data_IF_872394511691
#
_entry.id   IF_872394511691
#
_cell.length_a   1.000
_cell.length_b   1.000
_cell.length_c   1.000
_cell.angle_alpha   90.00
_cell.angle_beta   90.00
_cell.angle_gamma   90.00
#
_symmetry.space_group_name_H-M   'P 1'
#
loop_
_entity.id
_entity.type
_entity.pdbx_description
1 polymer ?
#
# COMPACT_ATOMS: atom_id res chain seq x y z
N UNK A 1 -44.42 32.39 68.87
CA UNK A 1 -44.05 31.43 68.10
C UNK A 1 -43.05 32.72 67.11
N UNK A 2 -41.46 32.97 66.98
CA UNK A 2 -40.51 32.32 67.27
C UNK A 2 -40.11 33.59 67.83
N UNK A 3 -39.45 34.15 68.73
CA UNK A 3 -37.57 34.05 69.34
C UNK A 3 -36.93 34.81 68.42
N UNK A 4 -35.30 35.22 68.80
CA UNK A 4 -35.01 36.16 69.17
C UNK A 4 -33.43 36.42 69.37
N UNK A 5 -33.37 37.96 69.03
CA UNK A 5 -31.97 38.22 69.15
C UNK A 5 -30.61 37.87 69.19
N UNK A 6 -29.96 38.12 68.07
CA UNK A 6 -28.78 39.32 68.55
C UNK A 6 -27.49 38.70 69.51
N UNK A 7 -26.60 38.84 68.95
CA UNK A 7 -24.92 38.78 69.00
C UNK A 7 -24.75 37.89 70.32
N UNK A 8 -23.59 37.38 70.57
CA UNK A 8 -22.09 37.39 71.33
C UNK A 8 -21.05 36.58 70.17
N UNK A 9 -19.94 36.24 69.90
CA UNK A 9 -18.78 37.02 70.81
C UNK A 9 -18.03 36.87 70.32
N UNK A 10 -16.92 37.97 70.04
CA UNK A 10 -15.44 37.99 70.39
C UNK A 10 -14.48 37.17 69.66
N UNK A 11 -13.44 38.27 68.91
CA UNK A 11 -12.18 37.78 68.67
C UNK A 11 -11.12 36.73 69.43
N UNK A 12 -10.43 36.29 68.07
CA UNK A 12 -9.24 35.17 67.97
C UNK A 12 -8.74 35.37 66.86
N UNK A 13 -7.32 36.08 66.61
CA UNK A 13 -6.34 35.88 65.99
C UNK A 13 -5.90 35.20 66.42
N UNK A 14 -5.05 34.61 64.48
CA UNK A 14 -3.50 34.30 64.65
C UNK A 14 -3.54 34.02 63.17
N UNK A 15 -2.41 34.55 63.02
CA UNK A 15 -1.34 35.27 61.80
C UNK A 15 -0.63 33.76 61.75
N UNK A 16 -0.14 33.64 60.43
CA UNK A 16 0.88 32.84 59.84
C UNK A 16 0.56 31.40 58.82
N UNK A 17 0.37 31.26 57.42
CA UNK A 17 1.41 32.02 56.28
C UNK A 17 0.44 31.28 55.28
N UNK A 18 1.12 31.79 53.55
CA UNK A 18 0.59 31.69 52.68
C UNK A 18 1.56 30.64 51.96
N UNK A 19 0.85 29.07 52.66
CA UNK A 19 1.10 28.24 51.75
C UNK A 19 0.27 27.83 50.66
N UNK A 20 -0.50 29.01 49.68
CA UNK A 20 -0.71 28.60 48.74
C UNK A 20 0.53 27.97 48.11
N UNK A 21 0.61 26.71 47.76
CA UNK A 21 1.24 25.36 46.91
C UNK A 21 -0.08 25.73 45.67
N UNK A 22 0.66 26.70 45.03
CA UNK A 22 -0.12 26.74 43.53
C UNK A 22 0.57 25.38 42.86
N UNK A 23 -0.63 24.06 43.25
CA UNK A 23 -0.46 22.99 42.38
C UNK A 23 0.24 22.94 40.65
N UNK A 24 1.51 23.87 40.21
CA UNK A 24 2.51 23.70 39.31
C UNK A 24 1.57 22.61 38.95
N UNK A 25 0.95 22.56 37.49
CA UNK A 25 0.62 21.69 36.45
C UNK A 25 2.07 21.53 35.99
N UNK A 26 2.78 20.95 36.80
CA UNK A 26 3.90 20.16 35.57
C UNK A 26 3.42 18.63 35.30
N UNK A 27 2.90 18.00 34.22
CA UNK A 27 3.77 17.92 33.21
C UNK A 27 2.93 17.44 32.02
N UNK A 28 2.30 18.53 31.13
CA UNK A 28 2.33 17.92 29.63
C UNK A 28 3.66 17.59 29.05
N UNK A 29 4.10 16.38 28.58
CA UNK A 29 5.31 16.46 27.85
C UNK A 29 5.11 17.29 26.48
N UNK A 30 6.21 17.76 26.24
CA UNK A 30 5.62 18.70 24.63
C UNK A 30 5.32 17.78 23.48
N UNK A 31 4.86 17.72 23.17
CA UNK A 31 4.10 17.14 21.54
C UNK A 31 4.24 18.40 20.31
N UNK A 32 4.36 16.92 19.21
CA UNK A 32 3.95 17.59 18.44
C UNK A 32 2.41 18.04 17.78
N UNK A 33 2.31 18.97 16.81
CA UNK A 33 1.35 18.87 16.12
C UNK A 33 1.15 18.17 15.05
N UNK A 34 0.16 17.82 14.39
CA UNK A 34 0.06 16.97 13.22
C UNK A 34 0.33 17.61 12.32
N UNK A 35 1.30 17.52 11.06
CA UNK A 35 1.75 18.16 9.93
C UNK A 35 0.38 18.15 8.61
N UNK A 36 0.56 19.26 8.01
CA UNK A 36 -0.43 19.55 6.75
C UNK A 36 -0.31 18.06 5.88
N UNK A 37 -1.21 18.28 5.21
CA UNK A 37 -1.34 17.17 4.32
C UNK A 37 -0.18 17.36 3.39
N UNK A 38 0.10 16.21 2.54
CA UNK A 38 1.19 16.39 1.94
C UNK A 38 0.37 17.16 0.61
N UNK A 39 1.18 17.85 -0.59
CA UNK A 39 1.07 18.41 -1.51
C UNK A 39 1.74 17.79 -2.99
N UNK A 40 1.83 17.69 -3.85
CA UNK A 40 2.26 17.04 -5.00
C UNK A 40 3.16 18.51 -5.59
N UNK A 41 4.03 18.70 -5.73
CA UNK A 41 5.04 19.48 -6.49
C UNK A 41 5.72 18.92 -7.73
N UNK A 42 6.27 17.92 -8.08
CA UNK A 42 6.77 17.42 -9.18
C UNK A 42 6.05 15.91 -9.02
N UNK A 43 5.31 15.45 -10.36
CA UNK A 43 5.13 13.94 -10.82
C UNK A 43 5.88 13.24 -11.89
N UNK A 44 6.84 12.84 -11.96
CA UNK A 44 7.53 12.54 -12.95
C UNK A 44 7.64 10.98 -12.78
N UNK A 45 7.75 9.98 -14.18
CA UNK A 45 8.03 8.62 -13.45
C UNK A 45 9.12 8.16 -12.66
N UNK A 46 8.93 7.54 -12.03
CA UNK A 46 9.49 6.83 -10.63
C UNK A 46 9.61 7.98 -9.42
N UNK A 47 9.60 9.44 -9.73
CA UNK A 47 9.79 10.46 -8.89
C UNK A 47 8.36 11.67 -8.57
N UNK A 48 8.54 11.20 -7.40
CA UNK A 48 7.16 12.35 -6.88
C UNK A 48 7.95 12.98 -5.50
N UNK A 49 7.33 14.52 -5.79
CA UNK A 49 7.86 15.75 -4.84
C UNK A 49 7.26 16.14 -4.22
N UNK A 50 6.72 15.86 -3.18
CA UNK A 50 5.94 16.63 -1.87
C UNK A 50 6.37 18.28 -1.26
N UNK A 51 5.21 18.41 -1.02
CA UNK A 51 5.71 19.70 0.35
C UNK A 51 4.66 19.48 1.28
N UNK A 52 4.72 19.93 2.30
CA UNK A 52 3.73 20.02 3.43
C UNK A 52 4.04 21.66 4.55
N UNK A 53 2.96 21.55 4.96
CA UNK A 53 3.12 22.45 6.09
C UNK A 53 3.97 21.70 7.70
N UNK A 54 4.83 22.56 8.31
CA UNK A 54 5.76 21.95 9.31
C UNK A 54 4.74 21.67 10.39
N UNK A 55 4.80 20.77 11.05
CA UNK A 55 4.94 21.09 12.35
C UNK A 55 5.33 21.44 13.89
N UNK A 56 4.55 21.62 14.79
CA UNK A 56 5.12 22.98 15.45
C UNK A 56 4.83 21.88 17.00
N UNK A 57 5.60 22.30 18.04
CA UNK A 57 5.82 22.00 19.61
C UNK A 57 4.61 22.79 20.38
N UNK A 58 3.87 21.48 20.95
CA UNK A 58 2.44 22.03 21.92
C UNK A 58 3.16 21.78 23.18
N UNK A 59 3.42 22.43 24.25
CA UNK A 59 3.89 22.35 25.55
C UNK A 59 5.00 22.92 26.31
N UNK A 60 5.05 23.23 27.52
CA UNK A 60 6.01 24.43 27.86
C UNK A 60 6.79 23.53 28.77
N UNK A 61 8.31 23.35 28.46
CA UNK A 61 9.15 24.07 27.76
C UNK A 61 8.63 23.34 26.10
N UNK A 62 9.24 24.18 25.06
CA UNK A 62 8.69 23.55 23.43
C UNK A 62 9.93 22.96 23.47
N UNK A 63 9.90 21.72 22.81
CA UNK A 63 10.92 21.18 22.70
C UNK A 63 12.05 21.66 21.35
N UNK A 64 13.57 21.41 21.81
CA UNK A 64 14.39 22.31 21.35
C UNK A 64 14.83 20.98 20.08
N UNK A 65 14.34 19.37 19.81
CA UNK A 65 14.90 18.58 18.38
C UNK A 65 14.27 19.02 17.29
N UNK A 66 15.45 18.84 16.43
CA UNK A 66 14.94 19.07 15.16
C UNK A 66 13.65 18.40 14.94
N UNK A 67 12.67 18.76 14.30
CA UNK A 67 11.65 17.92 13.61
C UNK A 67 11.93 17.15 12.53
N UNK A 68 12.03 15.61 12.51
CA UNK A 68 11.86 15.00 11.48
C UNK A 68 10.66 14.13 11.24
N UNK A 69 10.30 14.34 9.89
CA UNK A 69 9.23 13.90 8.88
C UNK A 69 9.55 12.92 7.76
N UNK A 70 8.25 11.84 8.40
CA UNK A 70 7.99 10.37 7.82
C UNK A 70 6.89 10.66 6.88
N UNK A 71 7.31 10.42 5.21
CA UNK A 71 6.41 9.67 4.38
C UNK A 71 5.82 8.56 4.28
N UNK A 72 4.82 7.96 4.36
CA UNK A 72 4.29 6.80 4.45
C UNK A 72 2.87 6.75 3.25
N UNK A 73 2.78 5.43 2.59
CA UNK A 73 1.50 4.85 1.91
C UNK A 73 1.20 3.92 2.78
N UNK A 74 -0.24 4.43 3.27
CA UNK A 74 -1.46 3.63 3.45
C UNK A 74 -1.37 2.00 2.44
N UNK A 75 -1.64 0.93 3.63
CA UNK A 75 -1.70 -0.03 2.90
C UNK A 75 -3.22 -0.86 3.67
N UNK A 76 -3.84 -0.09 4.22
CA UNK A 76 -4.76 -0.33 4.99
C UNK A 76 -5.02 0.27 6.80
N UNK A 77 -6.23 -0.20 7.51
CA UNK A 77 -6.04 0.46 8.47
C UNK A 77 -4.82 0.35 9.56
N UNK A 78 -4.07 1.82 9.97
CA UNK A 78 -3.08 1.29 10.32
C UNK A 78 -1.85 0.70 9.84
N UNK A 79 -2.18 0.74 8.87
CA UNK A 79 -0.83 -0.38 7.80
C UNK A 79 -0.10 0.86 7.20
N UNK A 80 0.53 0.85 7.35
CA UNK A 80 1.60 1.93 6.29
C UNK A 80 3.35 0.98 6.12
N UNK A 81 3.51 1.79 4.73
CA UNK A 81 4.83 1.41 4.42
C UNK A 81 5.65 2.90 4.70
N UNK A 82 6.67 2.88 4.88
CA UNK A 82 7.81 3.94 5.19
C UNK A 82 7.92 4.36 3.07
N UNK A 83 8.28 5.04 2.66
CA UNK A 83 8.61 5.72 1.62
C UNK A 83 10.25 6.77 1.89
N UNK A 84 9.96 7.31 2.96
CA UNK A 84 11.45 8.09 3.42
C UNK A 84 10.94 9.23 3.90
N UNK A 85 12.16 9.95 4.67
CA UNK A 85 11.96 10.71 6.06
C UNK A 85 13.00 11.66 5.57
N UNK A 86 13.05 12.50 6.21
CA UNK A 86 13.51 14.31 5.77
C UNK A 86 13.68 15.08 7.29
N UNK A 87 14.46 16.29 6.93
CA UNK A 87 14.05 17.51 8.47
C UNK A 87 13.56 18.38 8.07
N UNK A 88 13.29 18.28 6.57
CA UNK A 88 12.50 19.50 5.96
C UNK A 88 11.45 19.46 5.65
N UNK A 89 10.74 20.78 5.17
CA UNK A 89 8.97 20.14 4.73
C UNK A 89 9.05 19.86 3.39
N UNK A 90 10.09 19.11 2.46
CA UNK A 90 9.81 18.42 1.51
C UNK A 90 10.53 17.50 1.26
N UNK A 91 10.22 16.72 0.74
CA UNK A 91 11.03 15.35 0.07
C UNK A 91 10.94 14.82 -1.36
N UNK A 92 11.63 14.60 -1.75
CA UNK A 92 11.50 13.87 -2.93
C UNK A 92 11.60 12.30 -3.00
N UNK A 93 10.48 11.94 -3.16
CA UNK A 93 10.47 9.96 -3.34
C UNK A 93 10.86 9.58 -4.70
N UNK A 94 11.93 8.62 -4.23
CA UNK A 94 12.42 7.72 -5.77
C UNK A 94 11.87 6.18 -5.90
N UNK A 95 11.84 5.87 -6.80
CA UNK A 95 11.43 4.43 -7.09
C UNK A 95 9.76 4.02 -6.79
N UNK A 96 9.24 4.78 -6.51
CA UNK A 96 7.74 4.37 -6.85
C UNK A 96 7.26 4.01 -8.35
N UNK A 97 6.88 3.09 -7.88
CA UNK A 97 5.90 2.32 -9.40
C UNK A 97 5.20 3.56 -10.28
N UNK A 98 5.18 3.82 -11.26
CA UNK A 98 4.76 4.88 -12.23
C UNK A 98 3.46 4.39 -12.45
N UNK A 99 2.53 5.16 -12.98
CA UNK A 99 1.01 4.90 -12.74
C UNK A 99 0.13 4.14 -11.73
N UNK A 100 0.45 4.50 -10.74
CA UNK A 100 0.18 3.65 -9.68
C UNK A 100 -0.65 4.43 -8.15
N UNK A 101 -2.05 3.99 -7.86
CA UNK A 101 -2.44 4.69 -6.97
C UNK A 101 -1.79 4.57 -5.79
N UNK A 102 -1.85 5.42 -4.58
CA UNK A 102 -1.03 5.86 -3.46
C UNK A 102 -1.96 6.61 -2.42
N UNK A 103 -2.30 5.86 -1.40
CA UNK A 103 -2.83 6.87 -0.17
C UNK A 103 -1.76 7.38 0.56
N UNK A 104 -1.52 8.49 0.46
CA UNK A 104 0.19 9.08 1.41
C UNK A 104 -0.30 9.88 2.33
N UNK A 105 0.48 9.52 3.81
CA UNK A 105 0.30 10.97 4.53
C UNK A 105 1.96 10.66 5.29
N UNK A 106 1.91 12.13 5.99
CA UNK A 106 3.11 12.50 6.25
C UNK A 106 2.97 12.32 8.15
N UNK A 107 4.32 12.10 8.93
CA UNK A 107 3.65 11.98 10.46
C UNK A 107 5.29 12.80 10.91
N UNK A 108 5.41 13.81 12.02
CA UNK A 108 6.80 14.45 12.50
C UNK A 108 7.15 13.23 13.58
N UNK A 109 7.90 13.31 13.92
CA UNK A 109 8.04 12.50 15.28
C UNK A 109 10.01 13.01 15.05
N UNK A 110 10.18 12.83 16.52
CA UNK A 110 11.64 13.49 17.40
C UNK A 110 11.38 12.37 18.40
N UNK A 111 12.65 12.70 19.14
CA UNK A 111 13.08 11.36 20.13
C UNK A 111 12.04 11.09 20.99
N UNK A 112 11.63 12.69 21.34
CA UNK A 112 9.92 12.60 22.41
C UNK A 112 8.69 11.95 21.29
N UNK A 113 8.74 11.58 20.64
CA UNK A 113 7.67 10.32 19.95
C UNK A 113 7.46 11.37 18.56
N UNK A 114 5.97 10.82 18.65
CA UNK A 114 5.63 11.29 17.14
C UNK A 114 4.14 11.74 17.11
N UNK A 115 4.08 13.06 15.82
CA UNK A 115 2.71 13.45 15.91
C UNK A 115 1.63 12.49 15.08
N UNK A 116 0.20 12.98 15.69
CA UNK A 116 -0.69 12.37 14.57
C UNK A 116 -0.35 12.13 13.28
N UNK A 117 -1.03 11.47 11.96
CA UNK A 117 -0.87 11.45 11.24
C UNK A 117 -1.34 12.89 10.30
N UNK A 118 -0.84 13.53 9.18
CA UNK A 118 -1.84 14.03 8.11
C UNK A 118 -2.72 13.16 7.71
N UNK A 119 -4.01 14.01 7.28
CA UNK A 119 -5.31 13.40 6.33
C UNK A 119 -4.45 12.83 5.41
N UNK A 120 -5.44 11.79 4.65
CA UNK A 120 -4.54 11.24 3.24
C UNK A 120 -4.60 11.85 2.51
N UNK A 121 -3.89 11.95 1.70
CA UNK A 121 -3.59 12.60 0.32
C UNK A 121 -3.30 11.31 -1.00
N UNK A 122 -4.67 11.37 -1.29
CA UNK A 122 -4.47 10.07 -2.47
C UNK A 122 -4.20 10.92 -3.78
N UNK A 123 -2.82 9.83 -4.53
CA UNK A 123 -2.08 10.56 -5.49
C UNK A 123 -1.87 9.16 -6.48
N UNK A 124 -2.14 9.37 -8.01
CA UNK A 124 -1.95 8.30 -9.07
C UNK A 124 -0.52 9.16 -9.33
N UNK A 125 0.57 7.76 -9.69
CA UNK A 125 2.06 8.69 -10.00
C UNK A 125 1.86 8.43 -11.75
N UNK A 126 3.23 9.56 -12.20
CA UNK A 126 2.83 9.48 -13.71
C UNK A 126 3.16 8.44 -13.83
N UNK A 127 2.42 8.39 -15.37
CA UNK A 127 2.61 6.89 -16.09
C UNK A 127 3.98 7.17 -16.50
N UNK A 128 4.78 5.74 -16.62
CA UNK A 128 5.96 5.35 -17.17
C UNK A 128 6.28 4.74 -18.68
N UNK A 129 6.78 4.36 -18.96
CA UNK A 129 7.18 3.50 -20.46
C UNK A 129 5.82 2.80 -20.92
N UNK A 130 5.35 2.24 -19.96
CA UNK A 130 3.92 1.54 -20.39
C UNK A 130 3.00 1.34 -19.59
N UNK A 131 1.38 1.21 -19.89
CA UNK A 131 0.52 1.19 -18.79
C UNK A 131 -0.52 -0.55 -19.12
N UNK A 132 -1.01 -1.25 -17.85
CA UNK A 132 -1.76 -2.20 -18.43
C UNK A 132 -3.42 -1.66 -17.80
N UNK A 133 -4.14 -1.72 -18.86
CA UNK A 133 -6.13 -1.47 -18.74
C UNK A 133 -5.83 -2.85 -18.42
N UNK A 134 -7.43 -2.75 -17.58
CA UNK A 134 -7.84 -3.86 -17.03
C UNK A 134 -9.48 -3.98 -17.61
N UNK A 135 -9.85 -5.19 -17.98
CA UNK A 135 -11.51 -5.13 -17.48
C UNK A 135 -12.22 -6.90 -17.36
N UNK A 136 -12.78 -6.97 -16.24
CA UNK A 136 -13.12 -7.97 -15.84
C UNK A 136 -14.34 -8.01 -16.86
N UNK A 137 -14.34 -9.59 -17.41
CA UNK A 137 -15.62 -10.26 -17.99
C UNK A 137 -16.22 -11.57 -16.91
N UNK A 138 -15.98 -11.40 -15.58
CA UNK A 138 -16.81 -12.02 -15.02
C UNK A 138 -17.39 -11.26 -13.49
N UNK A 139 -18.87 -11.33 -13.64
CA UNK A 139 -19.48 -10.37 -12.58
C UNK A 139 -19.76 -11.46 -11.26
N UNK A 140 -19.23 -12.57 -11.31
CA UNK A 140 -19.55 -13.89 -10.45
C UNK A 140 -17.70 -13.74 -9.51
N UNK A 141 -17.44 -12.82 -8.62
CA UNK A 141 -16.22 -13.05 -7.53
C UNK A 141 -16.02 -14.72 -7.52
N UNK A 142 -16.63 -15.26 -7.52
CA UNK A 142 -16.83 -16.91 -7.15
C UNK A 142 -17.22 -17.32 -7.90
N UNK A 143 -16.49 -18.07 -9.23
CA UNK A 143 -16.90 -19.45 -9.87
C UNK A 143 -15.67 -20.40 -10.39
N UNK A 144 -16.19 -21.19 -11.61
CA UNK A 144 -14.64 -21.90 -11.96
C UNK A 144 -13.58 -21.69 -12.86
N UNK A 145 -13.83 -20.49 -13.53
CA UNK A 145 -12.71 -19.54 -14.11
C UNK A 145 -12.56 -18.12 -13.67
N UNK A 146 -11.51 -17.49 -13.75
CA UNK A 146 -11.10 -16.52 -14.00
C UNK A 146 -11.37 -16.06 -15.17
N UNK A 147 -11.56 -14.88 -15.60
CA UNK A 147 -12.25 -14.10 -16.85
C UNK A 147 -12.05 -12.71 -16.98
N UNK A 148 -10.60 -12.69 -17.72
CA UNK A 148 -10.07 -10.99 -17.71
C UNK A 148 -9.76 -10.55 -19.06
N UNK A 149 -9.92 -9.63 -19.13
CA UNK A 149 -9.10 -9.01 -20.19
C UNK A 149 -7.95 -7.74 -20.39
N UNK A 150 -6.78 -7.87 -20.51
CA UNK A 150 -5.76 -7.19 -20.48
C UNK A 150 -5.45 -6.39 -21.36
N UNK A 151 -5.16 -4.62 -21.78
CA UNK A 151 -4.18 -4.24 -22.70
C UNK A 151 -3.26 -3.26 -22.48
N UNK A 152 -2.30 -3.52 -23.19
CA UNK A 152 -0.76 -3.11 -22.81
C UNK A 152 -0.73 -1.44 -23.60
N UNK A 153 0.00 -0.54 -23.49
CA UNK A 153 -0.55 0.49 -24.02
C UNK A 153 0.61 1.52 -23.80
N UNK A 154 1.74 1.55 -24.40
CA UNK A 154 2.80 2.93 -25.00
C UNK A 154 2.57 3.65 -24.14
N UNK A 155 2.86 4.22 -22.72
CA UNK A 155 2.71 5.78 -22.52
C UNK A 155 4.23 6.45 -22.82
N UNK A 156 5.30 5.89 -23.32
CA UNK A 156 6.41 6.65 -23.42
C UNK A 156 6.36 7.42 -24.98
N UNK A 157 7.78 8.00 -25.43
CA UNK A 157 7.98 9.02 -26.36
C UNK A 157 8.69 8.22 -27.47
N UNK A 158 9.15 6.75 -26.94
CA UNK A 158 9.62 5.78 -28.39
C UNK A 158 9.21 4.87 -28.66
N UNK A 159 9.72 4.09 -29.76
CA UNK A 159 8.92 2.60 -30.02
C UNK A 159 9.24 1.58 -28.25
N UNK A 160 8.36 0.87 -28.05
CA UNK A 160 7.95 0.04 -26.86
C UNK A 160 8.17 -1.61 -27.53
N UNK A 161 9.37 -2.28 -27.63
CA UNK A 161 9.46 -3.36 -27.83
C UNK A 161 8.88 -4.46 -26.85
N UNK A 162 7.83 -5.16 -27.24
CA UNK A 162 6.98 -6.49 -26.57
C UNK A 162 8.04 -7.33 -26.07
N UNK A 163 8.94 -7.73 -26.58
CA UNK A 163 9.75 -9.03 -25.95
C UNK A 163 10.52 -8.55 -24.70
N UNK A 164 10.90 -7.03 -24.28
CA UNK A 164 11.01 -6.65 -23.32
C UNK A 164 9.93 -6.62 -21.95
N UNK A 165 8.40 -6.56 -22.29
CA UNK A 165 7.60 -6.49 -21.69
C UNK A 165 7.14 -7.94 -20.83
N UNK A 166 7.15 -7.53 -19.60
CA UNK A 166 6.15 -8.33 -18.33
C UNK A 166 5.31 -8.11 -18.06
N UNK A 167 4.00 -8.74 -17.63
CA UNK A 167 2.88 -8.28 -17.08
C UNK A 167 2.50 -9.65 -15.69
N UNK A 168 2.07 -9.22 -15.14
CA UNK A 168 2.03 -9.94 -13.67
C UNK A 168 0.60 -9.27 -13.69
N UNK A 169 -0.86 -11.04 -13.39
CA UNK A 169 -1.61 -10.54 -12.48
C UNK A 169 -1.07 -11.74 -11.31
N UNK A 170 -1.39 -10.68 -10.39
CA UNK A 170 -0.84 -11.60 -8.69
C UNK A 170 -2.85 -11.63 -8.48
N UNK A 171 -2.30 -12.91 -7.90
CA UNK A 171 -3.41 -13.91 -7.45
C UNK A 171 -3.18 -14.72 -6.21
N UNK A 172 -4.17 -14.79 -5.06
CA UNK A 172 -3.72 -15.80 -4.31
C UNK A 172 -4.39 -17.64 -4.68
N UNK A 173 -3.56 -18.39 -4.40
CA UNK A 173 -3.75 -19.99 -4.96
C UNK A 173 -4.50 -20.44 -3.29
N UNK A 174 -5.61 -20.51 -3.39
CA UNK A 174 -6.69 -20.85 -2.37
C UNK A 174 -6.35 -22.46 -2.19
N UNK A 175 -6.69 -22.37 -1.22
CA UNK A 175 -6.64 -23.66 -0.32
C UNK A 175 -4.83 -24.33 -0.82
N UNK A 176 -4.24 -23.61 -0.86
CA UNK A 176 -2.91 -24.00 -1.30
C UNK A 176 -2.92 -25.08 -2.95
N UNK A 177 -4.05 -24.92 -3.35
CA UNK A 177 -4.20 -25.51 -4.68
C UNK A 177 -3.05 -24.45 -5.79
N UNK A 178 -2.13 -24.32 -6.21
CA UNK A 178 -0.92 -23.49 -7.30
C UNK A 178 -1.50 -24.10 -8.68
N UNK A 179 -2.45 -25.14 -9.05
CA UNK A 179 -2.68 -25.58 -10.55
C UNK A 179 -3.62 -25.09 -10.65
N UNK A 180 -3.33 -24.36 -11.91
CA UNK A 180 -4.24 -23.38 -12.86
C UNK A 180 -3.77 -23.60 -14.32
N UNK A 181 -5.06 -23.92 -15.40
CA UNK A 181 -4.51 -23.76 -16.94
C UNK A 181 -4.82 -22.75 -17.47
N UNK A 182 -3.65 -22.05 -17.60
CA UNK A 182 -3.53 -20.84 -18.47
C UNK A 182 -3.93 -20.51 -19.77
N UNK A 183 -5.10 -19.98 -20.05
CA UNK A 183 -5.90 -19.96 -21.48
C UNK A 183 -5.63 -18.46 -22.22
N UNK A 184 -5.61 -18.48 -23.25
CA UNK A 184 -6.16 -17.12 -23.78
C UNK A 184 -6.92 -17.48 -24.98
N UNK A 185 -8.14 -16.74 -25.32
CA UNK A 185 -8.68 -17.28 -25.57
C UNK A 185 -9.05 -16.09 -27.07
N UNK A 186 -8.28 -15.65 -26.89
CA UNK A 186 -8.66 -14.45 -28.27
C UNK A 186 -7.50 -12.97 -27.80
N UNK A 187 -7.05 -12.59 -28.68
CA UNK A 187 -6.21 -11.49 -28.54
C UNK A 187 -5.73 -11.10 -30.27
N UNK A 188 -5.76 -9.99 -30.34
CA UNK A 188 -5.22 -9.31 -31.44
C UNK A 188 -4.04 -9.06 -31.57
N UNK A 189 -2.94 -9.31 -31.29
CA UNK A 189 -1.29 -9.47 -31.44
C UNK A 189 -1.44 -11.12 -31.82
N UNK A 190 -2.49 -11.82 -31.95
CA UNK A 190 -2.03 -13.34 -31.60
C UNK A 190 -2.31 -13.99 -30.42
N UNK A 191 -2.88 -15.01 -29.69
CA UNK A 191 -2.67 -16.05 -28.87
C UNK A 191 -1.17 -16.57 -28.70
N UNK A 192 -0.60 -17.25 -30.00
CA UNK A 192 0.16 -17.89 -30.16
C UNK A 192 1.82 -16.82 -29.86
N UNK A 193 1.32 -15.63 -29.92
CA UNK A 193 2.70 -14.81 -29.59
C UNK A 193 2.80 -14.12 -27.95
N UNK A 194 1.44 -14.83 -27.16
CA UNK A 194 1.70 -14.79 -25.65
C UNK A 194 1.49 -15.74 -24.91
N UNK A 195 2.57 -16.16 -24.49
CA UNK A 195 2.88 -16.58 -23.39
C UNK A 195 3.29 -16.49 -21.93
N UNK A 196 2.03 -17.18 -21.63
CA UNK A 196 1.83 -17.50 -20.37
C UNK A 196 2.75 -18.09 -19.09
N UNK A 197 2.55 -17.78 -18.01
CA UNK A 197 3.25 -18.76 -17.03
C UNK A 197 3.27 -18.30 -15.69
N UNK A 198 2.91 -19.24 -14.85
CA UNK A 198 2.34 -18.93 -13.50
C UNK A 198 3.71 -19.51 -12.38
N UNK A 199 3.25 -18.38 -11.45
CA UNK A 199 4.97 -18.63 -9.96
C UNK A 199 3.94 -18.38 -9.24
N UNK A 200 4.61 -18.91 -8.04
CA UNK A 200 3.58 -18.41 -6.79
C UNK A 200 4.80 -18.99 -5.82
N UNK A 201 4.90 -18.67 -4.23
CA UNK A 201 5.27 -18.57 -3.43
C UNK A 201 4.99 -19.30 -2.05
N UNK A 202 5.11 -20.27 -2.12
CA UNK A 202 4.55 -21.03 -0.63
C UNK A 202 5.60 -19.98 0.51
N UNK A 203 5.34 -20.42 1.76
CA UNK A 203 5.81 -19.52 2.89
C UNK A 203 6.52 -20.05 3.28
N UNK A 204 7.66 -19.58 3.70
CA UNK A 204 9.16 -20.10 4.35
C UNK A 204 9.02 -20.54 5.56
N UNK A 205 9.55 -21.82 5.73
CA UNK A 205 10.01 -22.83 6.52
C UNK A 205 9.92 -22.32 7.82
N UNK A 206 8.93 -22.37 8.75
CA UNK A 206 9.08 -22.09 10.26
C UNK A 206 10.80 -21.80 10.43
N UNK A 207 11.90 -20.89 11.40
CA UNK A 207 13.05 -20.53 11.47
C UNK A 207 13.47 -21.85 12.34
N UNK A 208 14.08 -22.88 12.79
CA UNK A 208 14.69 -24.10 13.21
C UNK A 208 14.57 -23.01 14.60
N UNK A 209 14.08 -24.05 15.50
CA UNK A 209 14.07 -23.19 17.06
C UNK A 209 15.63 -23.20 17.51
N UNK A 210 15.85 -22.53 18.78
CA UNK A 210 17.03 -22.59 19.49
C UNK A 210 17.83 -24.25 19.30
N UNK A 211 18.85 -24.49 19.62
CA UNK A 211 19.56 -25.96 19.64
C UNK A 211 19.18 -26.38 21.16
N UNK A 212 17.97 -26.67 21.34
CA UNK A 212 17.36 -27.31 22.76
C UNK A 212 18.24 -29.05 22.63
N UNK A 213 18.30 -29.27 24.03
CA UNK A 213 18.64 -30.58 24.22
C UNK A 213 17.98 -31.76 23.39
N UNK A 214 16.55 -31.08 23.53
CA UNK A 214 15.25 -32.22 22.99
C UNK A 214 15.10 -31.54 21.61
N UNK A 215 15.42 -32.77 20.32
CA UNK A 215 14.56 -32.62 18.88
C UNK A 215 13.49 -31.99 19.00
N UNK A 216 13.18 -30.28 18.88
CA UNK A 216 11.87 -29.46 18.81
C UNK A 216 11.45 -30.31 17.14
N UNK A 217 10.06 -31.05 17.47
CA UNK A 217 9.31 -32.02 16.45
C UNK A 217 9.34 -30.71 15.08
N UNK A 218 9.96 -31.20 13.85
CA UNK A 218 9.83 -30.86 13.06
C UNK A 218 8.66 -30.65 12.38
N UNK A 219 7.68 -29.80 12.14
CA UNK A 219 6.32 -29.92 11.43
C UNK A 219 6.22 -30.89 10.17
N UNK A 220 5.29 -32.16 10.46
CA UNK A 220 5.43 -33.24 9.31
C UNK A 220 4.97 -33.47 8.57
N UNK A 221 3.91 -31.82 8.07
CA UNK A 221 3.42 -31.12 6.70
C UNK A 221 4.26 -29.62 6.90
N UNK A 222 4.13 -29.42 5.93
CA UNK A 222 4.55 -27.38 5.80
C UNK A 222 4.49 -27.59 4.13
N UNK A 223 3.60 -26.20 4.25
CA UNK A 223 2.86 -25.72 5.01
C UNK A 223 1.45 -26.51 5.13
N UNK A 224 1.24 -25.94 5.79
CA UNK A 224 -0.26 -26.61 6.93
C UNK A 224 -1.10 -26.69 5.31
N UNK A 225 -1.66 -28.12 5.40
CA UNK A 225 -2.66 -28.07 3.89
C UNK A 225 -3.98 -26.87 3.71
N UNK A 226 -4.32 -26.31 2.82
CA UNK A 226 -5.18 -25.13 2.75
C UNK A 226 -4.61 -23.91 2.77
N UNK A 227 -3.17 -23.92 3.23
CA UNK A 227 -2.76 -22.46 3.09
C UNK A 227 -2.68 -21.92 2.15
N UNK A 228 -3.52 -20.36 1.84
CA UNK A 228 -3.11 -19.98 0.50
C UNK A 228 -1.84 -19.30 0.12
N UNK A 229 -1.38 -19.56 -0.77
CA UNK A 229 0.05 -18.60 -1.36
C UNK A 229 -0.21 -17.66 -2.85
N UNK A 230 -0.02 -17.31 -2.27
CA UNK A 230 0.87 -15.90 -2.99
C UNK A 230 1.77 -16.38 -4.26
N UNK A 231 0.97 -15.56 -5.28
CA UNK A 231 1.95 -16.02 -6.97
C UNK A 231 0.89 -14.75 -7.67
N UNK A 232 1.48 -15.07 -9.02
CA UNK A 232 1.09 -13.89 -11.02
C UNK A 232 1.12 -15.57 -11.75
N UNK A 233 0.30 -15.24 -12.04
CA UNK A 233 0.38 -15.19 -14.09
C UNK A 233 0.94 -14.70 -14.75
N UNK A 234 2.02 -14.46 -15.21
CA UNK A 234 3.20 -13.58 -16.04
C UNK A 234 2.23 -13.93 -17.44
N UNK A 235 2.58 -12.95 -18.08
CA UNK A 235 2.10 -12.73 -19.29
C UNK A 235 3.42 -12.31 -19.98
N UNK A 236 4.24 -13.16 -21.15
CA UNK A 236 5.12 -12.36 -21.78
C UNK A 236 4.92 -12.28 -23.49
N UNK A 237 6.00 -11.85 -24.06
CA UNK A 237 5.18 -11.50 -25.24
C UNK A 237 6.70 -12.36 -26.24
N UNK A 238 6.24 -12.89 -27.28
CA UNK A 238 7.42 -13.31 -28.40
C UNK A 238 7.87 -12.23 -29.52
N UNK A 239 7.17 -11.27 -29.57
CA UNK A 239 7.63 -10.46 -30.63
C UNK A 239 6.51 -9.22 -30.63
N UNK A 240 6.40 -7.99 -31.28
CA UNK A 240 5.71 -7.15 -31.85
C UNK A 240 6.52 -5.63 -30.99
N UNK A 241 6.13 -4.91 -31.50
CA UNK A 241 6.52 -2.88 -31.08
C UNK A 241 5.49 -2.33 -31.52
N UNK A 242 5.37 -1.18 -30.36
CA UNK A 242 3.94 -0.41 -29.98
C UNK A 242 4.58 0.85 -30.23
N UNK A 243 4.21 1.46 -31.34
CA UNK A 243 4.84 3.31 -31.47
C UNK A 243 3.92 3.65 -30.19
N UNK A 244 4.95 4.74 -29.48
CA UNK A 244 4.18 5.75 -28.55
C UNK A 244 2.62 6.14 -28.87
N UNK A 245 2.03 5.45 -27.67
CA UNK A 245 0.35 6.17 -27.98
C UNK A 245 -0.01 4.52 -28.40
N UNK A 246 0.65 3.89 -29.09
CA UNK A 246 -0.24 2.61 -29.86
C UNK A 246 -0.95 1.84 -28.32
N UNK A 247 -1.26 0.76 -28.75
CA UNK A 247 -1.50 -0.60 -27.76
C UNK A 247 -1.64 -2.03 -28.98
N UNK A 248 -1.53 -2.86 -27.60
CA UNK A 248 -1.68 -4.49 -27.84
C UNK A 248 -3.00 -5.01 -28.49
N UNK A 249 -3.68 -3.77 -28.72
CA UNK A 249 -5.19 -4.51 -28.25
C UNK A 249 -5.70 -5.54 -27.19
N UNK A 250 -7.06 -6.22 -27.05
CA UNK A 250 -7.31 -6.59 -26.16
C UNK A 250 -6.45 -7.89 -26.15
N UNK A 251 -5.98 -8.49 -25.09
CA UNK A 251 -5.71 -9.94 -24.81
C UNK A 251 -7.36 -10.96 -23.48
N UNK A 252 -7.54 -11.60 -24.30
CA UNK A 252 -8.55 -11.80 -23.26
C UNK A 252 -7.81 -13.41 -23.13
N UNK A 253 -8.46 -13.42 -21.64
CA UNK A 253 -7.60 -14.38 -20.87
C UNK A 253 -8.59 -15.39 -20.01
N UNK A 254 -8.31 -16.19 -19.68
CA UNK A 254 -9.26 -17.12 -18.55
C UNK A 254 -8.33 -18.45 -18.35
N UNK A 255 -8.62 -18.07 -16.87
CA UNK A 255 -7.83 -19.42 -16.00
C UNK A 255 -8.84 -20.44 -15.11
N UNK A 256 -8.39 -21.43 -15.01
CA UNK A 256 -9.58 -22.32 -14.42
C UNK A 256 -8.37 -23.59 -13.87
N UNK A 257 -8.62 -23.99 -12.68
CA UNK A 257 -8.26 -25.38 -12.13
C UNK A 257 -8.43 -26.57 -12.86
N UNK A 258 -7.35 -27.33 -13.11
CA UNK A 258 -8.38 -28.55 -14.28
C UNK A 258 -9.53 -29.59 -13.74
N UNK A 259 -9.93 -29.44 -12.26
CA UNK A 259 -10.86 -30.04 -11.90
C UNK A 259 -12.11 -28.94 -12.09
N UNK A 260 -12.18 -28.06 -12.66
CA UNK A 260 -12.55 -26.85 -12.83
C UNK A 260 -13.48 -26.91 -11.22
N UNK A 261 -12.72 -26.94 -10.44
CA UNK A 261 -13.11 -26.47 -9.11
C UNK A 261 -13.75 -24.80 -8.59
N UNK A 262 -14.67 -24.29 -7.92
CA UNK A 262 -14.73 -23.06 -7.80
C UNK A 262 -13.39 -22.08 -7.03
N UNK A 263 -13.63 -21.00 -7.74
CA UNK A 263 -12.06 -20.17 -7.76
C UNK A 263 -12.63 -18.63 -6.53
N UNK A 264 -12.17 -17.94 -5.54
CA UNK A 264 -12.92 -17.12 -4.84
C UNK A 264 -11.70 -15.96 -5.58
N UNK A 265 -11.93 -14.59 -6.56
CA UNK A 265 -11.03 -13.94 -6.55
C UNK A 265 -11.16 -12.80 -5.94
N UNK A 266 -11.30 -12.28 -4.84
CA UNK A 266 -11.52 -11.25 -3.98
C UNK A 266 -10.54 -11.10 -3.08
N UNK A 267 -9.79 -12.22 -2.83
CA UNK A 267 -8.45 -11.84 -1.87
C UNK A 267 -6.97 -11.71 -3.29
N UNK A 268 -7.67 -11.89 -4.45
CA UNK A 268 -6.25 -11.47 -5.50
C UNK A 268 -6.01 -10.40 -5.52
N UNK A 269 -5.08 -9.55 -5.70
CA UNK A 269 -4.75 -8.54 -5.69
C UNK A 269 -4.78 -8.03 -6.55
N UNK A 270 -4.79 -8.43 -7.58
CA UNK A 270 -4.93 -8.19 -9.21
C UNK A 270 -6.32 -7.76 -9.71
N UNK A 271 -7.31 -8.80 -8.54
CA UNK A 271 -8.53 -8.66 -8.96
C UNK A 271 -9.63 -7.34 -8.89
N UNK A 272 -10.28 -7.16 -9.63
CA UNK A 272 -11.07 -5.86 -9.24
C UNK A 272 -12.54 -5.94 -10.17
N UNK A 273 -13.59 -6.36 -9.37
CA UNK A 273 -14.82 -6.23 -9.48
C UNK A 273 -15.54 -5.98 -11.33
N UNK A 274 -16.47 -6.60 -11.66
CA UNK A 274 -16.93 -6.29 -13.45
C UNK A 274 -17.84 -4.57 -13.00
N UNK A 275 -17.11 -3.87 -14.37
CA UNK A 275 -18.00 -2.79 -14.29
C UNK A 275 -18.43 -2.75 -15.60
N UNK A 276 -18.07 -3.56 -16.52
CA UNK A 276 -18.22 -4.12 -17.57
C UNK A 276 -17.12 -2.60 -18.88
N UNK A 277 -16.45 -1.53 -18.30
CA UNK A 277 -15.93 -0.87 -18.72
C UNK A 277 -14.11 -1.11 -18.11
N UNK A 278 -13.64 -0.40 -19.52
CA UNK A 278 -11.67 -0.64 -19.08
C UNK A 278 -11.65 0.20 -17.73
N UNK A 279 -10.46 -0.07 -16.97
CA UNK A 279 -9.76 0.69 -16.40
C UNK A 279 -8.58 0.50 -16.05
N UNK A 280 -7.80 1.23 -15.76
CA UNK A 280 -6.24 1.44 -15.51
C UNK A 280 -5.80 0.66 -13.89
N UNK A 281 -5.65 -0.71 -14.35
CA UNK A 281 -5.46 -1.15 -12.62
C UNK A 281 -4.17 -1.38 -12.18
N UNK A 282 -3.83 -0.40 -11.39
CA UNK A 282 -2.32 -0.23 -11.31
C UNK A 282 -2.55 -1.55 -9.61
N UNK A 283 -2.45 -2.48 -10.27
CA UNK A 283 -2.68 -4.03 -8.92
C UNK A 283 -1.91 -4.94 -9.66
N UNK A 284 -1.96 -4.42 -11.16
CA UNK A 284 -1.48 -5.42 -12.07
C UNK A 284 -0.23 -4.80 -12.55
N UNK A 285 1.01 -5.69 -12.42
CA UNK A 285 2.23 -5.10 -12.13
C UNK A 285 2.87 -5.43 -13.86
N UNK A 286 3.83 -3.86 -14.59
CA UNK A 286 4.20 -4.37 -15.75
C UNK A 286 6.05 -3.98 -15.85
N UNK A 287 6.80 -4.75 -16.08
CA UNK A 287 8.24 -4.40 -16.03
C UNK A 287 8.32 -3.95 -18.11
N UNK A 288 9.57 -3.12 -17.78
CA UNK A 288 9.99 -2.93 -19.44
C UNK A 288 11.47 -3.35 -19.10
N UNK A 289 12.21 -4.01 -19.71
CA UNK A 289 13.74 -4.26 -19.83
C UNK A 289 14.26 -4.44 -17.78
N UNK A 290 12.97 -4.90 -16.63
CA UNK A 290 12.89 -5.47 -16.11
C UNK A 290 12.72 -4.57 -14.45
N UNK A 291 12.73 -3.40 -15.29
CA UNK A 291 12.10 -2.17 -14.57
C UNK A 291 10.79 -2.08 -14.25
N UNK A 292 10.06 -1.96 -13.06
CA UNK A 292 8.90 -1.14 -13.12
C UNK A 292 8.17 -0.30 -13.79
N UNK A 293 7.49 -0.36 -14.39
CA UNK A 293 6.98 1.10 -15.61
C UNK A 293 5.65 0.84 -15.06
N UNK A 294 5.00 0.28 -14.94
CA UNK A 294 3.50 0.16 -14.26
C UNK A 294 3.21 -0.23 -13.08
N UNK A 295 2.02 0.00 -12.08
CA UNK A 295 1.29 -0.86 -10.70
C UNK A 295 2.50 -1.52 -10.01
N UNK A 296 2.09 -1.30 -8.24
CA UNK A 296 2.33 -1.65 -7.39
C UNK A 296 1.53 -2.34 -6.31
N UNK A 297 1.51 -3.56 -6.40
CA UNK A 297 0.85 -4.67 -5.44
C UNK A 297 0.61 -4.06 -4.19
N UNK A 298 1.34 -3.39 -3.14
CA UNK A 298 1.14 -2.26 -2.19
C UNK A 298 0.84 -1.06 -2.16
N UNK A 299 0.41 -0.37 -3.61
CA UNK A 299 -0.32 0.72 -3.81
C UNK A 299 -1.88 0.23 -3.56
#
# INVERSE_FOLDING_TARGET
>A
MRARRVTLAAVLAALLSPFAVGAARADDAPALTTPGSPVVVVDEPHRLTLSWTPSTWVGEPAGEEPITYEVRARLGPYVYRSLGSTTATTLTLTNLAPGSEYQLVVSAYTLGGYSDPSPVTGVRTAYGRAKVSYLNLDWSPTDNQIQHVLKVTNTGTGPLDLTAVRVRYHLTFEGGDTSLVLNCDWAALGCDRIRRSMTFFPPPLPPGGPPTPTPTPTPTRYPLPGTPVPGWVELTFTGGVLAPGASSGPIQLRHHRPGWTDIDERDDRSWRAATGQWTDNSRITLDVDGVREFGDTFA
#
